data_IF_735304804081
#
_entry.id   IF_735304804081
#
_cell.length_a   1.000
_cell.length_b   1.000
_cell.length_c   1.000
_cell.angle_alpha   90.00
_cell.angle_beta   90.00
_cell.angle_gamma   90.00
#
_symmetry.space_group_name_H-M   'P 1'
#
loop_
_entity.id
_entity.type
_entity.pdbx_description
1 polymer ?
#
# COMPACT_ATOMS: atom_id res chain seq x y z
N UNK A 1 -49.31 44.94 26.55
CA UNK A 1 -48.33 44.60 26.92
C UNK A 1 -47.70 43.11 26.27
N UNK A 2 -46.40 44.19 24.51
CA UNK A 2 -45.99 42.75 24.19
C UNK A 2 -45.30 41.82 24.44
N UNK A 3 -45.06 40.52 24.65
CA UNK A 3 -43.76 39.50 25.01
C UNK A 3 -42.86 39.46 24.39
N UNK A 4 -41.69 39.54 24.46
CA UNK A 4 -40.89 40.20 23.19
C UNK A 4 -40.32 38.70 22.74
N UNK A 5 -39.99 38.62 21.47
CA UNK A 5 -39.88 37.46 20.53
C UNK A 5 -39.12 36.51 21.04
N UNK A 6 -38.94 34.96 21.09
CA UNK A 6 -37.76 34.16 21.46
C UNK A 6 -36.33 34.21 20.80
N UNK A 7 -35.14 34.50 21.03
CA UNK A 7 -34.13 34.86 20.81
C UNK A 7 -33.55 33.87 19.77
N UNK A 8 -33.38 33.97 18.26
CA UNK A 8 -32.83 32.58 17.96
C UNK A 8 -31.35 31.93 18.21
N UNK A 9 -31.71 31.02 18.35
CA UNK A 9 -30.55 29.98 18.49
C UNK A 9 -29.70 29.99 17.53
N UNK A 10 -28.21 30.30 17.43
CA UNK A 10 -27.34 30.15 16.20
C UNK A 10 -28.01 28.67 15.76
N UNK A 11 -28.14 28.51 14.31
CA UNK A 11 -28.19 27.70 13.19
C UNK A 11 -27.22 26.44 13.53
N UNK A 12 -26.84 25.44 12.93
CA UNK A 12 -25.44 25.10 12.99
C UNK A 12 -25.14 25.21 11.41
N UNK A 13 -25.35 26.38 10.50
CA UNK A 13 -25.50 26.49 9.37
C UNK A 13 -24.01 27.29 9.47
N UNK A 14 -24.18 28.07 10.61
CA UNK A 14 -22.97 29.44 10.42
C UNK A 14 -22.03 28.93 11.57
N UNK A 15 -21.35 27.65 11.82
CA UNK A 15 -20.07 27.64 12.16
C UNK A 15 -19.25 26.69 11.11
N UNK A 16 -19.96 26.21 10.34
CA UNK A 16 -19.10 25.33 8.93
C UNK A 16 -18.31 26.51 7.89
N UNK A 17 -19.38 28.11 7.82
CA UNK A 17 -18.86 28.56 6.84
C UNK A 17 -17.63 29.19 7.09
N UNK A 18 -17.24 29.48 8.00
CA UNK A 18 -15.85 30.05 8.87
C UNK A 18 -14.49 29.49 8.86
N UNK A 19 -14.08 27.93 8.18
CA UNK A 19 -13.35 27.50 8.58
C UNK A 19 -12.52 26.96 7.24
N UNK A 20 -13.31 27.59 5.87
CA UNK A 20 -13.07 26.94 4.37
C UNK A 20 -11.95 27.54 3.61
N UNK A 21 -11.04 28.42 4.37
CA UNK A 21 -10.24 28.92 3.68
C UNK A 21 -8.63 28.67 4.05
N UNK A 22 -8.16 28.05 4.49
CA UNK A 22 -6.81 26.79 4.49
C UNK A 22 -6.80 26.09 3.33
N UNK A 23 -6.35 26.65 2.03
CA UNK A 23 -5.86 25.95 0.73
C UNK A 23 -4.71 24.63 0.94
N UNK A 24 -4.21 24.16 2.18
CA UNK A 24 -3.04 23.47 2.95
C UNK A 24 -3.70 22.22 3.83
N UNK A 25 -5.21 22.72 3.95
CA UNK A 25 -5.87 21.57 4.99
C UNK A 25 -5.71 19.90 3.86
N UNK A 26 -5.66 19.17 4.74
CA UNK A 26 -5.59 17.49 4.15
C UNK A 26 -6.93 17.15 3.58
N UNK A 27 -6.91 16.60 2.23
CA UNK A 27 -8.20 16.58 1.67
C UNK A 27 -9.17 15.16 2.35
N UNK A 28 -8.68 14.81 3.18
CA UNK A 28 -9.29 13.95 3.97
C UNK A 28 -10.84 14.42 4.70
N UNK A 29 -10.02 16.34 4.54
CA UNK A 29 -11.56 17.09 5.26
C UNK A 29 -12.47 17.33 4.55
N UNK A 30 -12.18 17.09 3.10
CA UNK A 30 -13.35 17.51 1.77
C UNK A 30 -13.81 15.71 2.29
N UNK A 31 -13.49 14.87 2.74
CA UNK A 31 -14.27 13.66 3.04
C UNK A 31 -14.89 13.39 3.92
N UNK A 32 -15.34 14.44 5.06
CA UNK A 32 -15.84 14.67 5.90
C UNK A 32 -17.22 14.14 6.25
N UNK A 33 -17.41 13.35 4.90
CA UNK A 33 -19.07 12.53 5.31
C UNK A 33 -18.52 11.58 5.51
N UNK A 34 -18.65 10.51 6.74
CA UNK A 34 -18.35 9.15 7.06
C UNK A 34 -19.52 8.39 6.65
N UNK A 35 -19.48 7.69 6.26
CA UNK A 35 -20.32 5.94 5.38
C UNK A 35 -20.32 5.58 6.77
N UNK A 36 -21.34 4.27 6.90
CA UNK A 36 -21.79 3.51 7.91
C UNK A 36 -20.86 2.34 7.64
N UNK A 37 -19.69 1.86 8.29
CA UNK A 37 -19.07 0.22 8.07
C UNK A 37 -19.96 -0.47 7.37
N UNK A 38 -20.95 -1.49 8.70
CA UNK A 38 -21.90 -1.62 8.18
C UNK A 38 -23.48 -0.76 7.86
N UNK A 39 -24.20 -1.38 6.45
CA UNK A 39 -23.85 -2.04 5.76
C UNK A 39 -23.09 -1.82 4.67
N UNK A 40 -22.75 -0.68 4.68
CA UNK A 40 -22.00 -0.38 3.29
C UNK A 40 -20.67 -0.82 2.52
N UNK A 41 -19.52 -0.67 3.66
CA UNK A 41 -18.29 -1.33 3.71
C UNK A 41 -18.41 -2.95 3.75
N UNK A 42 -19.22 -3.40 4.63
CA UNK A 42 -19.22 -4.90 4.31
C UNK A 42 -19.55 -5.73 3.10
N UNK A 43 -20.73 -5.16 2.35
CA UNK A 43 -21.17 -5.46 1.25
C UNK A 43 -20.21 -5.64 -0.06
N UNK A 44 -19.86 -4.26 -0.22
CA UNK A 44 -18.75 -4.35 -1.19
C UNK A 44 -17.51 -5.49 -0.87
N UNK A 45 -16.96 -5.24 0.41
CA UNK A 45 -15.60 -6.31 0.66
C UNK A 45 -16.36 -7.80 0.48
N UNK A 46 -17.93 -8.04 0.87
CA UNK A 46 -17.95 -9.76 0.29
C UNK A 46 -17.87 -9.67 -0.93
N UNK A 47 -18.50 -8.87 -1.71
CA UNK A 47 -18.00 -8.68 -3.29
C UNK A 47 -16.92 -9.08 -3.71
N UNK A 48 -15.97 -8.22 -3.42
CA UNK A 48 -14.83 -8.22 -4.06
C UNK A 48 -13.80 -9.19 -3.13
N UNK A 49 -14.31 -10.18 -1.68
CA UNK A 49 -13.56 -11.41 -1.75
C UNK A 49 -14.37 -12.53 -2.31
N UNK A 50 -15.90 -12.24 -2.57
CA UNK A 50 -16.08 -13.57 -3.65
C UNK A 50 -15.47 -13.74 -5.04
N UNK A 51 -14.93 -12.29 -5.39
CA UNK A 51 -14.36 -12.26 -6.65
C UNK A 51 -13.25 -12.69 -6.42
N UNK A 52 -12.36 -12.10 -6.04
CA UNK A 52 -10.87 -12.96 -5.42
C UNK A 52 -11.06 -14.61 -4.82
N UNK A 53 -11.96 -15.11 -4.85
CA UNK A 53 -11.70 -16.60 -4.38
C UNK A 53 -12.09 -16.90 -5.89
N UNK A 54 -12.99 -16.72 -6.49
CA UNK A 54 -13.42 -17.26 -7.74
C UNK A 54 -12.49 -16.81 -8.90
N UNK A 55 -11.23 -15.91 -8.64
CA UNK A 55 -10.15 -15.88 -9.53
C UNK A 55 -9.28 -17.36 -8.94
N UNK A 56 -9.00 -17.34 -7.79
CA UNK A 56 -7.96 -18.04 -7.50
C UNK A 56 -8.59 -19.66 -7.64
N UNK A 57 -9.88 -19.79 -7.60
CA UNK A 57 -10.39 -21.01 -8.11
C UNK A 57 -9.78 -21.25 -9.43
N UNK A 58 -10.51 -20.28 -10.74
CA UNK A 58 -10.15 -20.13 -11.54
C UNK A 58 -8.99 -20.62 -11.95
N UNK A 59 -7.47 -20.30 -11.20
CA UNK A 59 -6.37 -19.98 -11.59
C UNK A 59 -5.70 -21.69 -11.31
N UNK A 60 -6.24 -21.88 -10.26
CA UNK A 60 -5.91 -23.08 -9.28
C UNK A 60 -6.21 -24.51 -10.24
N UNK A 61 -7.62 -24.24 -11.04
CA UNK A 61 -7.83 -25.41 -12.14
C UNK A 61 -7.27 -25.12 -13.31
N UNK A 62 -6.54 -23.94 -13.70
CA UNK A 62 -5.61 -23.69 -14.93
C UNK A 62 -4.56 -24.41 -15.07
N UNK A 63 -3.55 -23.93 -13.77
CA UNK A 63 -2.49 -24.31 -13.36
C UNK A 63 -2.39 -25.62 -12.87
N UNK A 64 -1.71 -26.52 -13.50
CA UNK A 64 -1.42 -27.40 -13.11
C UNK A 64 -0.03 -27.35 -11.67
N UNK A 65 -0.41 -27.78 -10.48
CA UNK A 65 0.78 -27.74 -9.37
C UNK A 65 1.30 -29.27 -9.30
N UNK A 66 2.14 -30.12 -10.06
CA UNK A 66 2.40 -31.58 -9.89
C UNK A 66 2.86 -31.49 -7.87
N UNK A 67 2.26 -32.22 -7.46
CA UNK A 67 2.68 -32.84 -5.86
C UNK A 67 4.19 -33.37 -6.20
N UNK A 68 5.04 -32.60 -5.50
CA UNK A 68 6.48 -33.41 -5.67
C UNK A 68 6.60 -34.53 -4.76
N UNK A 69 8.03 -35.53 -4.37
CA UNK A 69 8.09 -36.44 -3.83
C UNK A 69 8.06 -35.68 -2.17
N UNK A 70 8.01 -36.63 -0.95
CA UNK A 70 8.11 -36.16 0.33
C UNK A 70 9.75 -35.78 0.42
N UNK A 71 10.03 -34.79 1.33
CA UNK A 71 10.61 -34.00 1.31
C UNK A 71 11.96 -35.33 2.11
N UNK A 72 13.21 -35.05 1.28
CA UNK A 72 14.45 -36.13 1.35
C UNK A 72 15.72 -34.86 2.17
N UNK A 73 16.01 -35.36 3.43
CA UNK A 73 17.19 -34.31 3.83
C UNK A 73 18.34 -34.99 3.63
N UNK A 74 18.76 -35.87 2.78
CA UNK A 74 19.52 -36.47 1.85
C UNK A 74 20.28 -35.97 0.11
N UNK A 75 18.60 -35.41 0.01
CA UNK A 75 19.03 -35.11 -1.43
C UNK A 75 18.06 -33.41 -1.83
N UNK A 76 19.06 -32.96 -2.26
CA UNK A 76 18.51 -31.40 -2.15
C UNK A 76 18.21 -31.02 -4.03
N UNK A 77 16.36 -31.15 -4.37
CA UNK A 77 15.93 -30.82 -5.54
C UNK A 77 16.81 -30.06 -6.15
N UNK A 78 17.02 -29.96 -7.70
CA UNK A 78 17.18 -28.97 -8.63
C UNK A 78 16.34 -28.95 -9.75
N UNK A 79 15.42 -27.89 -10.05
CA UNK A 79 15.59 -26.46 -9.40
C UNK A 79 15.42 -26.02 -8.19
N UNK A 80 15.73 -25.97 -7.34
CA UNK A 80 15.13 -25.24 -6.24
C UNK A 80 15.05 -23.64 -6.64
N UNK A 81 14.03 -23.10 -7.40
CA UNK A 81 14.02 -21.75 -6.85
C UNK A 81 12.80 -21.52 -5.83
N UNK A 82 12.97 -20.13 -5.28
CA UNK A 82 12.23 -19.79 -4.32
C UNK A 82 10.30 -19.43 -5.10
N UNK A 83 10.00 -19.12 -3.95
CA UNK A 83 8.47 -18.56 -4.62
C UNK A 83 8.69 -17.01 -5.37
N UNK A 84 8.07 -16.58 -5.96
CA UNK A 84 7.70 -15.53 -6.79
C UNK A 84 8.46 -14.05 -6.20
N UNK A 85 7.25 -13.83 -5.41
CA UNK A 85 8.26 -12.78 -4.28
C UNK A 85 9.60 -12.73 -3.78
N UNK A 86 10.49 -13.38 -3.56
CA UNK A 86 11.53 -13.37 -3.20
C UNK A 86 12.49 -13.74 -4.53
N UNK A 87 12.23 -13.88 -5.86
CA UNK A 87 12.84 -13.97 -6.72
C UNK A 87 14.23 -13.01 -6.66
N UNK A 88 13.79 -11.82 -6.96
CA UNK A 88 14.92 -10.88 -6.62
C UNK A 88 15.84 -11.21 -5.61
N UNK A 89 15.37 -11.39 -4.24
CA UNK A 89 16.50 -11.83 -3.61
C UNK A 89 17.30 -12.83 -3.22
N UNK A 90 16.83 -13.95 -3.88
CA UNK A 90 17.33 -14.74 -4.43
C UNK A 90 18.76 -14.99 -5.40
N UNK A 91 17.86 -13.60 -6.10
CA UNK A 91 19.28 -13.49 -7.67
C UNK A 91 20.25 -12.64 -6.93
N UNK A 92 19.72 -11.96 -5.65
CA UNK A 92 21.16 -11.50 -5.43
C UNK A 92 21.95 -12.00 -4.15
N UNK A 93 21.72 -12.86 -3.77
CA UNK A 93 22.04 -14.29 -3.44
C UNK A 93 22.94 -14.96 -4.46
N UNK A 94 22.54 -15.56 -5.48
CA UNK A 94 23.62 -16.26 -6.22
C UNK A 94 24.08 -15.50 -7.17
N UNK A 95 24.39 -14.10 -7.21
CA UNK A 95 25.34 -13.18 -7.66
C UNK A 95 25.89 -12.07 -7.03
N UNK A 96 25.33 -12.28 -5.90
CA UNK A 96 26.07 -11.09 -4.34
C UNK A 96 26.99 -11.95 -3.51
N UNK A 97 27.84 -11.07 -2.54
CA UNK A 97 28.10 -11.85 -1.15
C UNK A 97 26.77 -11.92 -0.44
N UNK A 98 26.60 -12.97 0.47
CA UNK A 98 25.43 -13.68 1.48
C UNK A 98 25.52 -12.35 2.17
N UNK A 99 26.31 -11.56 2.55
CA UNK A 99 25.84 -10.35 3.58
C UNK A 99 25.44 -9.30 2.55
N UNK A 100 25.59 -8.54 1.49
CA UNK A 100 24.98 -7.43 1.39
C UNK A 100 23.99 -8.09 0.45
N UNK A 101 23.39 -9.46 0.57
CA UNK A 101 22.18 -9.20 -0.76
C UNK A 101 21.10 -10.26 0.54
N UNK A 102 21.46 -10.72 1.44
CA UNK A 102 20.54 -11.40 2.19
C UNK A 102 20.30 -10.39 3.61
N UNK A 103 21.15 -9.29 3.94
CA UNK A 103 20.82 -8.45 4.89
C UNK A 103 20.76 -7.35 4.57
N UNK A 104 21.49 -6.70 4.33
CA UNK A 104 22.09 -5.15 3.72
C UNK A 104 20.71 -4.44 3.24
N UNK A 105 20.88 -5.39 1.95
CA UNK A 105 19.66 -4.77 0.80
C UNK A 105 18.30 -4.36 1.31
N UNK A 106 17.69 -5.74 1.94
CA UNK A 106 16.42 -6.34 2.81
C UNK A 106 15.92 -5.07 4.06
N UNK A 107 17.33 -4.70 4.89
CA UNK A 107 17.33 -3.81 5.55
C UNK A 107 17.18 -2.52 5.30
N UNK A 108 17.97 -2.22 4.08
CA UNK A 108 17.55 -0.86 3.93
C UNK A 108 16.52 -0.35 3.12
N UNK A 109 16.29 -1.44 2.42
CA UNK A 109 14.52 -1.43 2.12
C UNK A 109 13.57 -0.94 3.12
N UNK A 110 13.39 -1.67 4.41
CA UNK A 110 12.59 -1.71 5.37
C UNK A 110 12.99 -0.15 6.46
N UNK A 111 14.22 0.00 6.20
CA UNK A 111 14.80 1.32 6.87
C UNK A 111 14.30 2.38 6.01
N UNK A 112 14.21 2.47 4.66
CA UNK A 112 13.83 3.16 3.25
C UNK A 112 12.29 3.42 3.66
N UNK A 113 11.70 2.65 3.95
CA UNK A 113 10.07 2.37 3.89
C UNK A 113 9.86 3.36 4.75
N UNK A 114 10.26 3.15 6.51
CA UNK A 114 10.15 3.28 7.70
C UNK A 114 10.70 5.03 7.75
N UNK A 115 11.96 5.29 7.35
CA UNK A 115 12.51 6.77 6.68
C UNK A 115 11.10 7.55 5.65
N UNK A 116 9.78 7.32 4.83
CA UNK A 116 9.24 7.93 4.20
C UNK A 116 8.45 9.57 5.45
N UNK A 117 7.64 8.70 6.30
CA UNK A 117 6.95 9.70 7.02
C UNK A 117 7.89 10.91 7.51
N UNK A 118 9.55 10.36 7.83
CA UNK A 118 10.11 11.50 8.19
C UNK A 118 10.64 12.27 6.86
N UNK A 119 10.96 11.85 5.73
CA UNK A 119 11.83 12.37 4.94
C UNK A 119 10.08 13.52 3.66
N UNK A 120 9.02 12.78 4.10
CA UNK A 120 7.82 13.68 3.49
C UNK A 120 7.20 14.01 4.69
N UNK A 121 7.02 14.92 5.09
CA UNK A 121 6.07 15.69 6.27
C UNK A 121 4.95 16.73 5.46
N UNK A 122 4.64 16.65 4.30
CA UNK A 122 4.12 17.86 3.78
C UNK A 122 2.76 17.28 4.12
N UNK A 123 1.66 17.99 4.29
CA UNK A 123 0.33 18.28 3.99
C UNK A 123 0.21 17.76 3.04
N UNK A 124 0.77 18.63 2.09
CA UNK A 124 -0.07 18.98 0.27
C UNK A 124 0.17 17.74 -0.12
N UNK A 125 -1.01 17.27 -1.13
CA UNK A 125 -1.00 15.92 -1.65
C UNK A 125 -1.48 14.89 -0.48
N UNK A 126 -1.92 14.72 0.30
CA UNK A 126 -2.66 14.04 1.15
C UNK A 126 -3.75 13.48 1.12
N UNK A 127 -4.18 12.36 0.66
CA UNK A 127 -5.63 11.65 0.29
C UNK A 127 -6.13 11.59 -0.63
N UNK A 128 -4.96 12.04 -1.80
CA UNK A 128 -5.16 11.87 -3.36
C UNK A 128 -4.20 11.67 -4.41
N UNK A 129 -4.45 10.84 -5.40
CA UNK A 129 -3.37 10.60 -6.41
C UNK A 129 -2.77 12.13 -6.69
N UNK A 130 -1.01 12.29 -6.41
CA UNK A 130 -0.92 13.91 -6.94
C UNK A 130 0.62 13.75 -7.27
N UNK A 131 1.23 13.30 -8.75
CA UNK A 131 2.32 13.16 -8.87
C UNK A 131 3.16 14.56 -8.92
N UNK A 132 2.97 15.99 -9.54
CA UNK A 132 3.54 17.48 -9.35
C UNK A 132 3.39 17.67 -8.35
N UNK A 133 2.59 17.32 -6.98
CA UNK A 133 2.87 17.79 -5.82
C UNK A 133 3.94 17.19 -4.78
N UNK A 134 3.86 15.67 -5.08
CA UNK A 134 4.77 15.34 -4.18
C UNK A 134 6.19 14.07 -4.96
N UNK A 135 6.08 15.32 -6.39
CA UNK A 135 7.76 14.85 -6.97
C UNK A 135 8.64 14.02 -6.30
N UNK A 136 9.35 14.80 -5.43
CA UNK A 136 10.40 14.12 -4.44
C UNK A 136 10.01 12.76 -3.86
N UNK A 137 8.76 12.86 -2.86
CA UNK A 137 8.64 11.62 -2.57
C UNK A 137 8.31 10.22 -3.56
N UNK A 138 7.63 10.73 -4.51
CA UNK A 138 7.34 9.77 -5.52
C UNK A 138 8.78 9.33 -6.69
N UNK A 139 9.47 10.20 -6.94
CA UNK A 139 10.35 9.86 -7.36
C UNK A 139 11.74 8.69 -5.95
N UNK A 140 11.50 9.48 -4.98
CA UNK A 140 12.57 8.20 -4.01
C UNK A 140 11.49 7.22 -4.11
N UNK A 141 10.27 7.07 -3.55
CA UNK A 141 9.61 5.46 -3.96
C UNK A 141 9.48 4.78 -4.78
N UNK A 142 9.18 5.51 -5.95
CA UNK A 142 9.41 4.41 -7.24
C UNK A 142 10.74 4.41 -7.75
N UNK A 143 11.77 5.59 -7.90
CA UNK A 143 13.56 5.13 -7.96
C UNK A 143 14.00 4.11 -6.97
N UNK A 144 13.59 4.12 -5.47
CA UNK A 144 14.04 2.89 -4.39
C UNK A 144 13.41 1.79 -4.99
N UNK A 145 12.04 1.74 -5.53
CA UNK A 145 11.48 0.25 -5.48
C UNK A 145 11.76 0.06 -6.91
N UNK A 146 12.19 0.71 -7.95
CA UNK A 146 12.47 0.00 -9.37
C UNK A 146 14.31 -0.34 -9.20
N UNK A 147 15.06 0.19 -8.43
CA UNK A 147 15.99 -0.23 -8.19
C UNK A 147 16.47 -1.15 -7.04
N UNK A 148 15.93 -0.90 -6.13
CA UNK A 148 16.10 -2.09 -5.24
C UNK A 148 15.45 -3.22 -4.79
N UNK A 149 14.19 -3.33 -5.67
CA UNK A 149 13.25 -4.28 -5.72
C UNK A 149 12.77 -5.25 -6.90
N UNK A 150 12.89 -4.00 -7.69
CA UNK A 150 12.51 -4.56 -9.57
C UNK A 150 13.41 -4.74 -10.41
N UNK A 151 14.79 -4.13 -10.14
CA UNK A 151 15.69 -4.67 -10.91
C UNK A 151 16.78 -5.83 -10.62
N UNK A 152 16.82 -5.92 -9.00
CA UNK A 152 17.28 -7.22 -9.20
C UNK A 152 16.12 -8.72 -9.54
N UNK A 153 14.49 -8.71 -9.75
CA UNK A 153 14.24 -9.52 -10.94
C UNK A 153 13.92 -9.29 -11.60
N UNK A 154 14.48 -8.34 -12.50
CA UNK A 154 14.65 -8.60 -14.17
C UNK A 154 15.99 -9.52 -14.52
N UNK A 155 17.06 -8.84 -13.56
CA UNK A 155 18.10 -9.53 -13.98
C UNK A 155 18.19 -10.82 -13.66
N UNK A 156 17.50 -11.51 -12.79
CA UNK A 156 17.23 -12.89 -12.90
C UNK A 156 16.62 -13.91 -13.39
N UNK A 157 15.24 -13.27 -14.08
CA UNK A 157 14.70 -14.17 -15.09
C UNK A 157 14.94 -14.46 -16.34
#
# INVERSE_FOLDING_TARGET
MMRPAPTASPSPESADTAESSDASAPVEKLFARKVLTWPDLVYIELIAACWATAVLIAWSLLAAAPLESPADPAQTPNPAKAPWYFVGLQELLVYGDAWWAGVAVPLLIIAGLAAIPYLDRSPTGSGYYSIAQRRFAWTLFVGGFLLLWILPMVIGV
#
